data_IF_303080045468
#
_entry.id   IF_303080045468
#
_cell.length_a   1.000
_cell.length_b   1.000
_cell.length_c   1.000
_cell.angle_alpha   90.00
_cell.angle_beta   90.00
_cell.angle_gamma   90.00
#
_symmetry.space_group_name_H-M   'P 1'
#
loop_
_entity.id
_entity.type
_entity.pdbx_description
1 polymer ?
#
# COMPACT_ATOMS: atom_id res chain seq x y z
N UNK A 1 45.53 -4.20 8.58
CA UNK A 1 44.36 -5.03 8.60
C UNK A 1 43.54 -5.37 7.25
N UNK A 2 43.45 -6.51 6.35
CA UNK A 2 42.37 -6.40 5.08
C UNK A 2 41.27 -6.65 4.81
N UNK A 3 40.71 -5.76 4.42
CA UNK A 3 39.52 -5.96 4.73
C UNK A 3 38.83 -6.38 3.16
N UNK A 4 38.49 -7.43 3.16
CA UNK A 4 37.55 -8.05 2.20
C UNK A 4 36.54 -7.22 1.67
N UNK A 5 36.56 -6.30 0.34
CA UNK A 5 34.59 -5.79 -0.11
C UNK A 5 34.31 -6.76 -0.76
N UNK A 6 33.18 -7.86 -1.00
CA UNK A 6 32.25 -8.60 -1.82
C UNK A 6 31.22 -8.13 -2.12
N UNK A 7 30.43 -7.94 -3.28
CA UNK A 7 29.45 -7.81 -3.44
C UNK A 7 29.17 -8.05 -4.29
N UNK A 8 27.36 -8.51 -5.00
CA UNK A 8 27.30 -8.97 -6.12
C UNK A 8 27.24 -7.81 -6.56
N UNK A 9 26.44 -6.47 -6.53
CA UNK A 9 26.25 -5.12 -7.14
C UNK A 9 27.65 -4.48 -7.04
N UNK A 10 28.77 -4.85 -6.34
CA UNK A 10 30.52 -4.19 -6.58
C UNK A 10 31.48 -4.61 -7.62
N UNK A 11 31.68 -3.54 -8.41
CA UNK A 11 31.53 -2.07 -8.52
C UNK A 11 30.38 -1.97 -9.12
N UNK A 12 29.27 -1.37 -8.99
CA UNK A 12 28.37 -0.89 -10.10
C UNK A 12 28.05 0.51 -9.96
N UNK A 13 28.77 1.56 -10.48
CA UNK A 13 28.71 3.14 -10.28
C UNK A 13 27.10 3.56 -10.87
N UNK A 14 26.54 2.79 -11.54
CA UNK A 14 25.45 3.33 -11.87
C UNK A 14 24.18 3.40 -10.72
N UNK A 15 24.16 2.18 -10.37
CA UNK A 15 23.11 2.07 -8.83
C UNK A 15 23.53 3.03 -7.78
N UNK A 16 25.03 3.36 -7.58
CA UNK A 16 25.71 4.05 -7.06
C UNK A 16 25.18 5.56 -6.88
N UNK A 17 25.45 5.71 -8.19
CA UNK A 17 24.52 7.34 -8.77
C UNK A 17 23.02 7.22 -8.52
N UNK A 18 22.44 6.28 -8.74
CA UNK A 18 20.99 6.31 -8.47
C UNK A 18 20.85 6.32 -7.31
N UNK A 19 21.28 5.55 -6.76
CA UNK A 19 21.00 5.89 -4.64
C UNK A 19 21.88 7.59 -4.30
N UNK A 20 22.72 7.77 -4.70
CA UNK A 20 23.29 9.80 -4.44
C UNK A 20 21.95 9.96 -4.77
N UNK A 21 21.38 10.55 -6.27
CA UNK A 21 20.19 11.01 -6.70
C UNK A 21 19.06 11.14 -5.60
N UNK A 22 19.02 9.42 -5.21
CA UNK A 22 17.50 9.11 -4.53
C UNK A 22 17.57 10.19 -3.10
N UNK A 23 18.76 10.11 -2.49
CA UNK A 23 18.94 10.72 -0.85
C UNK A 23 19.33 12.33 -1.47
N UNK A 24 19.69 12.76 -2.47
CA UNK A 24 19.86 13.89 -2.80
C UNK A 24 18.19 14.70 -2.59
N UNK A 25 17.07 13.45 -3.61
CA UNK A 25 16.68 14.23 -3.91
C UNK A 25 15.12 14.36 -2.34
N UNK A 26 15.38 12.76 -1.91
CA UNK A 26 14.51 13.06 -0.27
C UNK A 26 14.93 14.15 0.70
N UNK A 27 16.65 14.91 0.61
CA UNK A 27 16.83 15.63 1.90
C UNK A 27 16.44 17.36 1.26
N UNK A 28 16.70 17.45 -0.29
CA UNK A 28 16.19 18.44 -0.85
C UNK A 28 14.35 18.79 -1.31
N UNK A 29 14.29 18.04 -1.32
CA UNK A 29 12.63 18.51 -1.75
C UNK A 29 11.52 17.85 -0.68
N UNK A 30 11.67 17.91 0.69
CA UNK A 30 11.05 17.83 1.50
C UNK A 30 10.08 16.31 1.33
N UNK A 31 10.23 15.39 0.62
CA UNK A 31 9.72 14.12 0.21
C UNK A 31 9.05 13.32 1.40
N UNK A 32 9.96 13.25 2.20
CA UNK A 32 9.81 12.40 3.49
C UNK A 32 8.16 13.38 4.08
N UNK A 33 7.68 14.27 4.14
CA UNK A 33 7.17 15.49 4.74
C UNK A 33 5.83 15.19 3.96
N UNK A 34 5.90 15.10 2.38
CA UNK A 34 4.87 14.86 1.49
C UNK A 34 4.00 13.51 1.29
N UNK A 35 4.84 12.42 1.37
CA UNK A 35 4.36 11.24 1.52
C UNK A 35 3.53 11.02 2.80
N UNK A 36 4.43 11.30 3.95
CA UNK A 36 3.35 11.34 4.98
C UNK A 36 2.15 12.08 5.12
N UNK A 37 2.16 12.98 4.56
CA UNK A 37 0.66 13.79 4.78
C UNK A 37 -0.24 12.97 3.69
N UNK A 38 0.26 12.61 2.56
CA UNK A 38 -0.35 11.57 1.77
C UNK A 38 -1.28 10.22 2.28
N UNK A 39 0.12 9.64 3.32
CA UNK A 39 -0.36 8.39 3.94
C UNK A 39 -0.98 8.46 5.09
N UNK A 40 -1.26 9.47 5.54
CA UNK A 40 -2.21 10.19 6.54
C UNK A 40 -3.75 10.70 5.93
N UNK A 41 -4.02 11.40 4.95
CA UNK A 41 -4.66 11.21 4.23
C UNK A 41 -5.41 9.98 4.05
N UNK A 42 -4.73 9.26 3.22
CA UNK A 42 -5.16 7.95 2.52
C UNK A 42 -5.73 6.71 3.93
N UNK A 43 -4.84 6.88 4.85
CA UNK A 43 -5.44 6.16 6.14
C UNK A 43 -6.68 6.70 6.82
N UNK A 44 -6.81 7.92 6.80
CA UNK A 44 -8.13 8.74 7.20
C UNK A 44 -8.97 7.97 6.40
N UNK A 45 -9.12 8.46 5.21
CA UNK A 45 -9.93 8.02 4.22
C UNK A 45 -10.73 6.35 4.46
N UNK A 46 -9.31 5.20 4.12
CA UNK A 46 -9.81 3.86 4.53
C UNK A 46 -10.39 3.76 5.88
N UNK A 47 -10.28 4.34 6.93
CA UNK A 47 -10.69 3.83 8.31
C UNK A 47 -12.24 4.35 8.44
N UNK A 48 -12.53 5.33 7.32
CA UNK A 48 -14.09 6.14 7.27
C UNK A 48 -14.52 4.91 6.73
N UNK A 49 -14.25 4.83 5.13
CA UNK A 49 -14.57 3.84 4.88
C UNK A 49 -15.16 2.40 5.18
N UNK A 50 -14.46 1.89 5.97
CA UNK A 50 -14.31 0.58 6.04
C UNK A 50 -15.35 0.69 7.28
N UNK A 51 -15.68 1.76 8.07
CA UNK A 51 -17.23 2.04 8.98
C UNK A 51 -18.39 1.31 8.02
N UNK A 52 -18.61 1.54 6.77
CA UNK A 52 -19.66 1.56 5.76
C UNK A 52 -19.94 -0.16 6.05
N UNK A 53 -18.94 -0.77 6.22
CA UNK A 53 -19.31 -2.32 5.52
C UNK A 53 -19.30 -3.27 7.11
N UNK A 54 -19.96 -4.35 7.24
CA UNK A 54 -20.04 -4.84 8.65
C UNK A 54 -19.14 -6.39 8.58
N UNK A 55 -17.67 -6.13 7.47
CA UNK A 55 -17.04 -7.48 7.56
C UNK A 55 -16.06 -7.22 8.94
N UNK A 56 -15.55 -8.44 9.57
CA UNK A 56 -14.38 -8.05 10.48
C UNK A 56 -13.22 -7.86 9.38
N UNK A 57 -13.16 -6.31 9.14
CA UNK A 57 -11.33 -6.04 8.77
C UNK A 57 -11.25 -4.82 9.76
N UNK A 58 -9.87 -4.64 9.47
CA UNK A 58 -9.35 -3.24 10.27
C UNK A 58 -8.36 -2.80 9.18
N UNK A 59 -8.19 -1.62 9.98
CA UNK A 59 -6.62 -1.15 9.08
C UNK A 59 -5.09 -0.43 9.82
N UNK A 60 -4.23 -1.31 9.92
CA UNK A 60 -2.84 -0.96 10.16
C UNK A 60 -1.83 -0.82 9.37
N UNK A 61 -1.04 -0.53 10.39
CA UNK A 61 0.24 -0.19 9.78
C UNK A 61 0.85 1.58 10.05
N UNK A 62 1.83 2.09 9.44
CA UNK A 62 2.00 3.50 9.28
C UNK A 62 1.74 3.75 7.85
N UNK A 63 1.75 5.44 8.10
CA UNK A 63 0.83 6.05 7.03
C UNK A 63 1.37 5.79 5.82
N UNK A 64 2.96 5.47 6.02
CA UNK A 64 3.60 4.94 4.54
C UNK A 64 3.20 3.68 4.02
N UNK A 65 2.40 2.69 4.80
CA UNK A 65 2.29 1.50 4.28
C UNK A 65 1.26 0.91 4.62
N UNK A 66 -0.05 1.65 4.46
CA UNK A 66 -1.33 0.62 4.82
C UNK A 66 -1.24 -0.78 4.89
N UNK A 67 -2.04 -1.35 5.37
CA UNK A 67 -2.54 -2.73 5.44
C UNK A 67 -4.05 -3.08 5.52
N UNK A 68 -4.85 -3.63 4.72
CA UNK A 68 -6.06 -3.54 5.12
C UNK A 68 -6.28 -5.14 6.02
N UNK A 69 -6.60 -5.57 7.15
CA UNK A 69 -6.37 -6.47 7.65
C UNK A 69 -7.63 -7.36 7.70
N UNK A 70 -7.95 -8.80 7.08
CA UNK A 70 -9.52 -9.62 7.27
C UNK A 70 -9.34 -10.34 8.53
N UNK A 71 -10.61 -10.44 9.29
CA UNK A 71 -10.30 -10.84 10.80
C UNK A 71 -11.58 -11.44 10.79
N UNK A 72 -12.13 -12.11 9.61
CA UNK A 72 -13.56 -12.94 10.43
C UNK A 72 -12.99 -14.38 10.92
N UNK A 73 -13.70 -14.48 11.95
CA UNK A 73 -13.67 -16.14 12.82
C UNK A 73 -13.89 -17.07 11.70
N UNK A 74 -14.67 -17.13 11.16
CA UNK A 74 -14.69 -18.10 10.15
C UNK A 74 -13.90 -18.55 9.01
N UNK A 75 -12.68 -19.01 8.89
CA UNK A 75 -11.64 -19.44 8.19
C UNK A 75 -11.77 -19.05 6.51
N UNK A 76 -13.05 -19.92 6.23
CA UNK A 76 -13.69 -20.24 5.21
C UNK A 76 -13.89 -18.94 4.31
N UNK A 77 -14.71 -18.24 5.57
CA UNK A 77 -15.38 -16.76 4.95
C UNK A 77 -14.11 -16.27 4.86
N UNK A 78 -13.29 -16.16 5.50
CA UNK A 78 -12.19 -14.98 5.27
C UNK A 78 -11.61 -15.22 4.24
N UNK A 79 -11.29 -16.41 3.90
CA UNK A 79 -10.56 -16.70 2.58
C UNK A 79 -11.49 -16.04 1.52
N UNK A 80 -12.65 -16.36 1.39
CA UNK A 80 -13.65 -16.46 0.35
C UNK A 80 -13.66 -14.61 0.29
N UNK A 81 -13.83 -13.88 1.44
CA UNK A 81 -13.94 -12.45 1.45
C UNK A 81 -12.73 -11.95 0.44
N UNK A 82 -11.56 -12.38 0.80
CA UNK A 82 -10.09 -11.97 0.54
C UNK A 82 -9.81 -11.94 -0.74
N UNK A 83 -10.82 -13.13 -1.25
CA UNK A 83 -10.65 -13.61 -3.17
C UNK A 83 -11.06 -12.78 -3.90
N UNK A 84 -13.17 -12.25 -3.30
CA UNK A 84 -13.32 -11.51 -4.12
C UNK A 84 -13.05 -10.33 -4.14
N UNK A 85 -12.26 -9.37 -3.12
CA UNK A 85 -11.97 -8.26 -2.85
C UNK A 85 -10.55 -8.33 -3.42
N UNK A 86 -9.20 -8.68 -3.35
CA UNK A 86 -8.42 -8.21 -4.40
C UNK A 86 -8.62 -9.20 -5.59
N UNK A 87 -9.73 -10.08 -6.05
CA UNK A 87 -9.82 -10.00 -7.58
C UNK A 87 -10.60 -9.36 -8.42
N UNK A 88 -11.73 -8.46 -7.61
CA UNK A 88 -12.14 -7.15 -7.94
C UNK A 88 -10.91 -5.95 -7.80
N UNK A 89 -10.48 -6.04 -7.26
CA UNK A 89 -8.94 -4.84 -7.42
C UNK A 89 -8.63 -4.62 -8.55
N UNK A 90 -7.62 -6.08 -8.51
CA UNK A 90 -7.13 -6.58 -10.11
C UNK A 90 -7.69 -6.00 -10.89
N UNK A 91 -9.17 -6.81 -11.29
CA UNK A 91 -9.76 -6.55 -12.29
C UNK A 91 -10.28 -4.82 -12.55
N UNK A 92 -10.25 -4.23 -11.53
CA UNK A 92 -10.04 -2.68 -11.49
C UNK A 92 -8.40 -2.37 -11.96
N UNK A 93 -7.48 -2.93 -12.15
CA UNK A 93 -6.50 -2.36 -12.78
C UNK A 93 -5.61 -1.70 -11.49
N UNK A 94 -6.02 -2.07 -10.13
CA UNK A 94 -5.30 -1.88 -8.93
C UNK A 94 -5.18 -3.14 -8.02
N UNK A 95 -3.43 -3.17 -8.01
CA UNK A 95 -2.92 -4.50 -7.41
C UNK A 95 -2.30 -4.11 -6.00
N UNK A 96 -3.08 -4.92 -5.17
CA UNK A 96 -2.42 -4.70 -3.76
C UNK A 96 -2.32 -6.01 -3.54
N UNK A 97 -1.02 -6.39 -3.18
CA UNK A 97 -0.38 -7.78 -2.67
C UNK A 97 -0.95 -8.18 -1.53
N UNK A 98 -1.50 -9.79 -1.41
CA UNK A 98 -2.67 -10.39 -0.47
C UNK A 98 -1.65 -10.23 0.71
N UNK A 99 -2.04 -9.83 1.91
CA UNK A 99 -1.14 -10.30 3.03
C UNK A 99 0.48 -9.75 3.34
N UNK A 100 -0.11 -8.56 2.53
CA UNK A 100 1.53 -7.16 2.62
C UNK A 100 1.13 -5.99 2.62
N UNK A 101 1.66 -4.95 3.42
CA UNK A 101 1.36 -3.56 3.50
C UNK A 101 1.49 -3.24 1.67
N UNK A 102 1.11 -1.92 1.44
CA UNK A 102 0.65 -1.24 -0.01
C UNK A 102 2.18 -0.46 0.87
N UNK A 103 2.63 0.67 -0.07
CA UNK A 103 3.21 1.26 -0.04
C UNK A 103 2.86 3.48 -0.48
N UNK A 104 2.70 4.30 0.01
CA UNK A 104 2.53 5.64 -0.24
C UNK A 104 3.80 6.35 -0.94
N UNK A 105 3.94 6.49 -1.98
CA UNK A 105 5.03 6.92 -2.90
C UNK A 105 5.03 8.39 -3.45
N UNK A 106 6.04 9.06 -3.19
CA UNK A 106 5.87 10.45 -3.45
C UNK A 106 5.19 10.59 -4.81
N UNK A 107 6.16 9.82 -5.74
CA UNK A 107 4.91 10.14 -7.59
C UNK A 107 3.23 9.88 -6.89
N UNK A 108 2.65 9.42 -6.15
CA UNK A 108 1.30 9.31 -6.08
C UNK A 108 0.84 11.15 -5.59
N UNK A 109 -0.35 10.95 -6.49
CA UNK A 109 -1.01 12.12 -6.50
C UNK A 109 -2.19 12.17 -5.54
N UNK A 110 -2.97 13.23 -5.00
CA UNK A 110 -4.17 12.85 -4.03
C UNK A 110 -5.21 12.30 -4.72
N UNK A 111 -4.93 12.87 -6.19
CA UNK A 111 -6.37 12.04 -6.76
C UNK A 111 -6.11 10.62 -7.25
N UNK A 112 -5.10 10.20 -7.35
CA UNK A 112 -4.24 8.57 -7.52
C UNK A 112 -4.92 8.39 -5.99
N UNK A 113 -5.02 8.86 -5.26
CA UNK A 113 -4.91 8.38 -4.09
C UNK A 113 -6.74 8.34 -4.02
N UNK A 114 -7.59 8.95 -4.35
CA UNK A 114 -8.82 9.17 -4.38
C UNK A 114 -9.44 7.95 -5.15
N UNK A 115 -8.66 7.79 -6.46
CA UNK A 115 -9.15 6.58 -7.38
C UNK A 115 -8.99 5.44 -6.35
N UNK A 116 -7.78 5.51 -5.86
CA UNK A 116 -7.90 3.74 -5.38
C UNK A 116 -8.38 3.80 -4.45
N UNK A 117 -9.08 4.67 -3.58
CA UNK A 117 -10.11 4.38 -2.83
C UNK A 117 -11.39 4.07 -3.25
N UNK A 118 -11.60 4.82 -4.50
CA UNK A 118 -13.19 4.31 -5.00
C UNK A 118 -13.39 2.87 -5.40
N UNK A 119 -11.75 2.48 -5.86
CA UNK A 119 -12.06 1.17 -6.59
C UNK A 119 -11.91 0.15 -4.92
N UNK A 120 -11.42 0.85 -3.83
CA UNK A 120 -11.44 -0.50 -2.47
C UNK A 120 -12.81 -0.13 -2.15
N UNK A 121 -13.44 0.87 -2.08
CA UNK A 121 -15.02 0.82 -2.02
C UNK A 121 -15.96 -0.15 -2.87
N UNK A 122 -15.65 -0.31 -4.47
CA UNK A 122 -16.08 -1.07 -5.39
C UNK A 122 -16.00 -2.45 -4.53
N UNK A 123 -14.51 -2.77 -4.54
CA UNK A 123 -13.86 -4.26 -3.74
C UNK A 123 -14.92 -4.60 -3.13
N UNK A 124 -15.00 -3.73 -2.56
CA UNK A 124 -16.12 -4.19 -0.80
C UNK A 124 -17.38 -4.52 -1.04
N UNK A 125 -18.38 -3.58 -2.02
CA UNK A 125 -19.66 -3.67 -2.44
C UNK A 125 -19.29 -4.80 -3.08
N UNK A 126 -18.79 -5.28 -4.13
CA UNK A 126 -18.49 -6.85 -4.82
C UNK A 126 -18.21 -8.15 -3.43
N UNK A 127 -17.86 -7.88 -2.38
CA UNK A 127 -17.51 -8.36 -1.81
C UNK A 127 -19.19 -9.07 -0.88
N UNK A 128 -19.68 -7.81 -0.62
CA UNK A 128 -20.85 -7.70 0.17
C UNK A 128 -22.00 -8.50 -0.88
N UNK A 129 -22.18 -8.00 -2.15
CA UNK A 129 -23.15 -9.22 -3.19
C UNK A 129 -22.69 -10.31 -3.21
N UNK A 130 -21.79 -10.96 -2.86
CA UNK A 130 -21.23 -12.16 -3.25
C UNK A 130 -21.04 -13.25 -2.10
N UNK A 131 -20.88 -12.72 -0.80
CA UNK A 131 -20.68 -13.23 0.23
C UNK A 131 -21.57 -13.45 1.49
#
# INVERSE_FOLDING_TARGET
LKVLVSSTYFPNSLEQIAALKNIEILQNKNVINDIYKKGEYFCKQIKNLLKNFKFSTNFTGEPLMPYIVFNEKDGNLNKKIKNYFYTSLVRSKIFLAPNHHGYIMYRHTFKDLDLVLGKIEEAFNDVKLNV
#
